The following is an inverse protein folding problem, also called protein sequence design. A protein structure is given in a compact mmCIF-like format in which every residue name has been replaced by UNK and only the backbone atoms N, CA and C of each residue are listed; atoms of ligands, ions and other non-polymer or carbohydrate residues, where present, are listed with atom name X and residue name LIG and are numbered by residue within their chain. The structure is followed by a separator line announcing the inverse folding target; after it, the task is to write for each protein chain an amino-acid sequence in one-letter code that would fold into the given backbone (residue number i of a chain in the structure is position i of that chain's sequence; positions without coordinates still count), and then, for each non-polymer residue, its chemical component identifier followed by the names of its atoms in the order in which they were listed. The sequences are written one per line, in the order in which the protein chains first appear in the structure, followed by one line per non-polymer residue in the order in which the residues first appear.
data_IF_621695741529
#
_entry.id   IF_621695741529
#
_cell.length_a   1.000
_cell.length_b   1.000
_cell.length_c   1.000
_cell.angle_alpha   90.00
_cell.angle_beta   90.00
_cell.angle_gamma   90.00
#
_symmetry.space_group_name_H-M   'P 1'
#
loop_
_entity.id
_entity.type
_entity.pdbx_description
1 polymer ?
#
# COMPACT_ATOMS: atom_id res chain seq x y z
N UNK A 1 -51.40 -33.20 -4.57
CA UNK A 1 -50.64 -33.08 -3.88
C UNK A 1 -49.26 -33.23 -3.23
N UNK A 2 -48.40 -33.91 -4.87
CA UNK A 2 -47.38 -33.96 -4.58
C UNK A 2 -46.36 -32.81 -5.22
N UNK A 3 -46.76 -32.06 -6.16
CA UNK A 3 -46.00 -30.90 -6.52
C UNK A 3 -45.78 -29.62 -5.12
N UNK A 4 -46.52 -29.31 -4.11
CA UNK A 4 -46.63 -28.38 -2.87
C UNK A 4 -44.96 -28.52 -2.43
N UNK A 5 -44.79 -29.61 -2.25
CA UNK A 5 -43.95 -30.04 -1.42
C UNK A 5 -42.53 -29.73 -1.50
N UNK A 6 -42.39 -29.99 -2.98
CA UNK A 6 -41.00 -30.20 -4.16
C UNK A 6 -40.46 -28.23 -4.15
N UNK A 7 -41.69 -27.76 -4.70
CA UNK A 7 -41.86 -26.54 -4.38
C UNK A 7 -41.05 -25.19 -3.19
N UNK A 8 -42.12 -25.63 -2.45
CA UNK A 8 -41.25 -25.17 -0.88
C UNK A 8 -39.54 -25.75 -0.51
N UNK A 9 -39.63 -27.06 -1.11
CA UNK A 9 -38.12 -27.23 -0.77
C UNK A 9 -36.96 -26.53 -1.76
N UNK A 10 -37.44 -25.96 -2.85
CA UNK A 10 -36.82 -24.96 -3.53
C UNK A 10 -36.40 -24.15 -3.34
N UNK A 11 -37.20 -23.33 -2.28
CA UNK A 11 -37.62 -21.90 -1.84
C UNK A 11 -36.74 -22.02 -0.87
N UNK A 12 -36.30 -23.39 -0.03
CA UNK A 12 -35.68 -23.34 1.29
C UNK A 12 -34.36 -23.35 0.80
N UNK A 13 -33.86 -24.22 -0.21
CA UNK A 13 -32.51 -23.96 -0.72
C UNK A 13 -32.23 -22.75 -1.26
N UNK A 14 -33.40 -21.76 -1.80
CA UNK A 14 -32.61 -20.45 -2.54
C UNK A 14 -32.79 -19.46 -1.06
N UNK A 15 -33.67 -19.88 -0.04
CA UNK A 15 -33.02 -18.60 1.00
C UNK A 15 -32.21 -18.86 2.11
N UNK A 16 -31.51 -20.29 2.04
CA UNK A 16 -30.00 -20.69 2.70
C UNK A 16 -29.18 -20.45 2.14
N UNK A 17 -29.32 -19.84 0.85
CA UNK A 17 -27.76 -19.77 -0.08
C UNK A 17 -27.39 -18.37 0.11
N UNK A 18 -27.76 -17.49 1.41
CA UNK A 18 -27.67 -16.42 1.50
C UNK A 18 -27.13 -15.83 3.01
N UNK A 19 -26.78 -16.81 3.51
CA UNK A 19 -25.84 -16.14 4.66
C UNK A 19 -24.92 -15.27 4.39
N UNK A 20 -25.02 -14.44 5.12
CA UNK A 20 -23.61 -12.97 4.77
C UNK A 20 -22.81 -13.53 5.71
N UNK A 21 -21.28 -13.04 5.57
CA UNK A 21 -20.53 -13.82 6.51
C UNK A 21 -20.60 -13.04 7.52
N UNK A 22 -20.20 -14.33 8.72
CA UNK A 22 -20.40 -13.47 9.81
C UNK A 22 -19.54 -13.65 10.95
N UNK A 23 -18.14 -14.64 10.60
CA UNK A 23 -16.94 -14.88 11.14
C UNK A 23 -16.03 -14.39 10.96
N UNK A 24 -14.99 -13.63 11.83
CA UNK A 24 -13.45 -13.00 11.44
C UNK A 24 -13.09 -13.75 10.00
N UNK A 25 -12.61 -15.22 10.34
CA UNK A 25 -12.14 -16.16 9.22
C UNK A 25 -12.82 -15.80 7.93
N UNK A 26 -14.15 -15.83 7.65
CA UNK A 26 -14.69 -15.54 6.45
C UNK A 26 -14.85 -14.56 5.91
N UNK A 27 -14.97 -13.06 6.88
CA UNK A 27 -14.89 -12.14 6.11
C UNK A 27 -13.34 -11.48 6.13
N UNK A 28 -12.20 -11.87 6.63
CA UNK A 28 -10.95 -11.87 6.05
C UNK A 28 -10.37 -12.30 4.69
N UNK A 29 -11.61 -14.12 4.65
CA UNK A 29 -11.17 -14.30 3.66
C UNK A 29 -11.73 -13.66 1.93
N UNK A 30 -12.36 -12.62 2.33
CA UNK A 30 -13.53 -12.18 1.31
C UNK A 30 -12.45 -10.51 1.18
N UNK A 31 -11.54 -9.98 2.09
CA UNK A 31 -10.61 -9.14 1.93
C UNK A 31 -9.72 -9.62 0.66
N UNK A 32 -9.14 -10.90 1.25
CA UNK A 32 -8.45 -11.62 0.44
C UNK A 32 -8.83 -11.87 -0.90
N UNK A 33 -9.33 -12.44 -1.42
CA UNK A 33 -10.71 -12.36 -2.62
C UNK A 33 -10.56 -10.49 -3.18
N UNK A 34 -10.86 -9.50 -2.73
CA UNK A 34 -10.94 -8.23 -2.83
C UNK A 34 -9.82 -8.13 -3.22
N UNK A 35 -8.96 -7.83 -2.50
CA UNK A 35 -7.18 -8.07 -2.67
C UNK A 35 -6.86 -8.59 -4.12
N UNK A 36 -6.68 -9.40 -4.50
CA UNK A 36 -7.18 -10.20 -5.77
C UNK A 36 -7.44 -9.95 -6.92
N UNK A 37 -8.85 -9.19 -6.77
CA UNK A 37 -9.34 -8.29 -7.69
C UNK A 37 -8.72 -6.81 -7.99
N UNK A 38 -8.77 -6.53 -6.89
CA UNK A 38 -8.20 -4.88 -6.51
C UNK A 38 -6.29 -4.80 -7.43
N UNK A 39 -6.02 -6.40 -7.31
CA UNK A 39 -4.79 -6.33 -8.03
C UNK A 39 -4.81 -7.09 -9.62
N UNK A 40 -5.92 -7.23 -9.76
CA UNK A 40 -5.98 -7.45 -11.39
C UNK A 40 -5.98 -6.73 -12.27
N UNK A 41 -5.08 -5.67 -13.08
CA UNK A 41 -5.20 -4.68 -13.38
C UNK A 41 -4.22 -4.48 -14.41
N UNK A 42 -3.66 -3.98 -15.24
CA UNK A 42 -2.99 -4.16 -16.38
C UNK A 42 -1.79 -3.69 -15.81
N UNK A 43 -1.66 -2.29 -15.25
CA UNK A 43 -0.04 -1.86 -14.55
C UNK A 43 0.31 -2.30 -13.66
N UNK A 44 -0.23 -3.36 -13.25
CA UNK A 44 0.28 -3.91 -12.32
C UNK A 44 1.27 -5.39 -12.62
N UNK A 45 0.62 -5.68 -13.67
CA UNK A 45 0.89 -6.61 -14.76
C UNK A 45 2.35 -5.85 -14.96
N UNK A 46 2.30 -4.91 -16.24
CA UNK A 46 3.35 -4.44 -16.85
C UNK A 46 4.31 -3.96 -15.58
N UNK A 47 3.91 -3.81 -14.20
CA UNK A 47 4.90 -3.34 -13.65
C UNK A 47 5.78 -4.56 -13.07
N UNK A 48 5.35 -5.50 -13.16
CA UNK A 48 5.58 -6.88 -12.56
C UNK A 48 6.39 -7.43 -13.67
N UNK A 49 6.11 -7.40 -14.95
CA UNK A 49 6.40 -7.69 -16.22
C UNK A 49 8.06 -6.57 -16.44
N UNK A 50 8.30 -5.23 -15.78
CA UNK A 50 9.72 -4.66 -15.15
C UNK A 50 10.25 -5.02 -14.50
N UNK A 51 9.82 -5.49 -12.98
CA UNK A 51 10.35 -5.84 -12.43
C UNK A 51 10.67 -7.03 -12.15
N UNK A 52 10.31 -8.31 -13.22
CA UNK A 52 11.06 -9.36 -13.33
C UNK A 52 12.24 -9.45 -14.52
N UNK A 53 11.99 -8.05 -14.98
CA UNK A 53 13.37 -8.03 -15.89
C UNK A 53 14.71 -7.67 -14.80
N UNK A 54 14.18 -6.51 -14.09
CA UNK A 54 15.23 -6.27 -13.44
C UNK A 54 15.58 -7.44 -12.07
N UNK A 55 15.29 -8.48 -11.88
CA UNK A 55 15.18 -9.69 -10.81
C UNK A 55 15.81 -10.10 -12.10
N UNK A 56 15.97 -10.97 -12.96
CA UNK A 56 16.12 -11.76 -13.95
C UNK A 56 17.63 -11.34 -14.82
N UNK A 57 17.55 -10.29 -14.86
CA UNK A 57 19.20 -10.14 -15.22
C UNK A 57 20.13 -10.43 -14.20
N UNK A 58 20.02 -10.94 -13.12
CA UNK A 58 21.13 -11.45 -11.97
C UNK A 58 21.20 -12.92 -11.74
N UNK A 59 20.10 -13.58 -12.84
CA UNK A 59 19.99 -15.51 -13.07
C UNK A 59 21.59 -15.53 -13.32
N UNK A 60 21.74 -16.85 -12.78
CA UNK A 60 22.96 -17.61 -13.48
C UNK A 60 22.94 -18.86 -14.11
N UNK A 61 21.69 -19.75 -13.99
CA UNK A 61 21.12 -20.41 -14.68
C UNK A 61 20.17 -20.18 -15.69
N UNK A 62 20.65 -20.06 -16.79
CA UNK A 62 20.40 -19.64 -18.20
C UNK A 62 19.12 -21.19 -18.58
N UNK A 63 19.35 -21.95 -18.23
CA UNK A 63 19.04 -23.03 -18.79
C UNK A 63 17.35 -23.30 -18.13
N UNK A 64 16.91 -22.46 -17.12
CA UNK A 64 15.77 -22.38 -16.25
C UNK A 64 14.66 -22.69 -17.32
N UNK A 65 13.62 -23.09 -17.16
CA UNK A 65 12.21 -23.02 -17.83
C UNK A 65 11.84 -21.36 -18.05
N UNK A 66 11.67 -20.77 -17.03
CA UNK A 66 11.39 -19.54 -16.53
C UNK A 66 12.15 -18.62 -16.57
N UNK A 67 13.13 -19.05 -16.84
CA UNK A 67 14.22 -17.71 -17.57
C UNK A 67 14.07 -17.80 -18.74
N UNK A 68 13.95 -18.86 -19.64
CA UNK A 68 14.16 -19.32 -21.04
C UNK A 68 12.19 -18.32 -21.92
N UNK A 69 11.33 -18.20 -21.03
CA UNK A 69 10.63 -18.28 -21.41
C UNK A 69 10.44 -16.97 -21.58
N UNK A 70 11.14 -15.98 -20.71
CA UNK A 70 11.57 -14.49 -20.16
C UNK A 70 12.30 -13.84 -20.96
N UNK A 71 13.77 -14.27 -21.20
CA UNK A 71 14.93 -13.49 -21.48
C UNK A 71 14.66 -12.93 -23.30
N UNK A 72 14.09 -13.60 -24.12
CA UNK A 72 14.02 -13.03 -25.29
C UNK A 72 13.25 -11.92 -25.41
N UNK A 73 12.43 -11.74 -24.26
CA UNK A 73 11.91 -10.19 -24.14
C UNK A 73 12.24 -9.22 -22.82
N UNK A 74 13.36 -9.31 -22.50
CA UNK A 74 14.46 -8.25 -21.60
C UNK A 74 14.82 -7.63 -21.69
N UNK A 75 15.53 -7.60 -23.08
CA UNK A 75 16.53 -6.87 -23.39
C UNK A 75 15.94 -4.83 -24.07
N UNK A 76 14.55 -4.95 -24.21
CA UNK A 76 13.81 -3.72 -24.29
C UNK A 76 13.74 -3.16 -23.26
N UNK A 77 13.33 -3.91 -22.23
CA UNK A 77 12.93 -3.00 -20.87
C UNK A 77 14.45 -3.17 -20.03
N UNK A 78 15.53 -3.85 -20.44
CA UNK A 78 16.89 -3.35 -19.37
C UNK A 78 17.26 -2.32 -20.23
N UNK A 79 17.26 -2.04 -21.49
CA UNK A 79 17.85 -0.97 -22.26
C UNK A 79 17.42 0.33 -22.16
N UNK A 80 15.78 0.40 -21.94
CA UNK A 80 15.23 0.98 -21.74
C UNK A 80 15.58 1.56 -20.01
N UNK A 81 15.53 0.94 -19.27
CA UNK A 81 16.05 0.81 -18.33
C UNK A 81 17.32 1.27 -17.49
N UNK A 82 18.52 0.66 -18.49
CA UNK A 82 20.03 0.94 -17.98
C UNK A 82 20.21 2.76 -18.39
N UNK A 83 19.45 3.53 -19.32
CA UNK A 83 19.75 4.65 -19.44
C UNK A 83 19.00 5.51 -18.62
N UNK A 84 18.87 5.10 -17.29
CA UNK A 84 18.64 5.94 -16.08
C UNK A 84 19.54 6.62 -15.77
N UNK A 85 19.66 8.10 -16.31
CA UNK A 85 20.28 8.97 -15.63
C UNK A 85 19.66 10.06 -14.30
N UNK A 86 19.90 9.59 -13.15
CA UNK A 86 19.26 10.24 -12.17
C UNK A 86 18.33 11.22 -11.92
N UNK A 87 18.60 12.17 -13.08
CA UNK A 87 18.10 13.45 -13.08
C UNK A 87 17.20 13.52 -14.98
N UNK A 88 17.29 12.52 -15.46
CA UNK A 88 16.45 12.49 -17.00
C UNK A 88 15.16 11.99 -16.87
N UNK A 89 14.32 12.82 -16.70
CA UNK A 89 13.12 12.98 -16.60
C UNK A 89 12.53 12.58 -18.48
N UNK A 90 12.85 11.92 -19.18
CA UNK A 90 12.97 11.78 -20.07
C UNK A 90 11.87 10.72 -20.52
N UNK A 91 10.41 11.12 -21.81
CA UNK A 91 9.87 9.81 -21.90
C UNK A 91 9.92 9.13 -22.43
N UNK A 92 10.17 7.91 -22.70
CA UNK A 92 10.58 6.89 -23.87
C UNK A 92 10.10 7.23 -25.00
N UNK A 93 10.30 7.04 -25.94
CA UNK A 93 9.88 7.20 -27.55
C UNK A 93 8.84 6.47 -27.96
N UNK A 94 8.02 7.14 -28.87
CA UNK A 94 6.87 5.87 -29.36
C UNK A 94 7.08 4.74 -30.10
N UNK A 95 8.24 4.68 -30.31
CA UNK A 95 8.92 3.61 -30.71
C UNK A 95 8.97 2.70 -29.75
N UNK A 96 10.41 2.95 -29.14
CA UNK A 96 10.31 2.52 -27.70
C UNK A 96 9.47 1.71 -26.92
N UNK A 97 7.86 2.23 -26.92
CA UNK A 97 6.90 2.33 -26.31
C UNK A 97 6.38 0.91 -26.91
N UNK A 98 6.26 0.98 -27.91
CA UNK A 98 5.53 0.39 -29.26
C UNK A 98 6.47 -1.19 -29.26
N UNK A 99 7.46 -0.87 -28.87
CA UNK A 99 8.45 -2.36 -28.70
C UNK A 99 8.14 -2.60 -27.20
N UNK A 100 7.92 -2.48 -26.14
CA UNK A 100 7.91 -2.78 -25.03
C UNK A 100 6.30 -3.52 -24.85
N UNK A 101 5.61 -2.77 -25.70
CA UNK A 101 4.35 -2.83 -25.98
C UNK A 101 4.36 -4.75 -26.20
N UNK A 102 4.79 -4.93 -27.41
CA UNK A 102 4.78 -5.83 -28.19
C UNK A 102 5.60 -6.39 -27.26
N UNK A 103 6.59 -6.53 -26.38
CA UNK A 103 7.13 -7.64 -25.44
C UNK A 103 6.44 -8.03 -24.04
N UNK A 104 5.76 -6.74 -23.50
CA UNK A 104 5.10 -7.05 -22.72
C UNK A 104 3.76 -8.04 -23.03
N UNK A 105 3.19 -7.73 -24.50
CA UNK A 105 2.10 -8.65 -24.64
C UNK A 105 2.07 -10.44 -25.39
N UNK A 106 3.70 -10.54 -25.44
CA UNK A 106 3.93 -11.65 -25.98
C UNK A 106 3.90 -12.66 -24.75
N UNK A 107 4.55 -11.57 -23.16
CA UNK A 107 5.04 -12.43 -22.07
C UNK A 107 3.67 -12.56 -21.22
N UNK A 108 2.76 -11.77 -21.46
CA UNK A 108 1.79 -11.07 -20.34
C UNK A 108 1.41 -11.80 -19.33
N UNK A 109 0.85 -13.53 -20.56
CA UNK A 109 0.27 -14.83 -19.52
C UNK A 109 1.07 -15.22 -18.11
N UNK A 110 2.39 -15.40 -19.24
CA UNK A 110 3.54 -15.85 -17.94
C UNK A 110 3.92 -15.06 -16.77
N UNK A 111 3.74 -13.79 -17.03
CA UNK A 111 3.65 -12.16 -16.19
C UNK A 111 2.50 -12.62 -14.93
N UNK A 112 1.57 -12.91 -15.63
CA UNK A 112 0.10 -12.89 -14.49
C UNK A 112 0.71 -14.22 -13.78
N UNK A 113 0.76 -15.16 -14.59
CA UNK A 113 1.10 -16.44 -13.35
C UNK A 113 2.25 -16.67 -12.50
N UNK A 114 3.26 -15.98 -13.12
CA UNK A 114 4.43 -16.52 -12.36
C UNK A 114 4.61 -15.67 -11.27
N UNK A 115 4.82 -16.14 -9.86
CA UNK A 115 5.45 -15.14 -8.78
C UNK A 115 6.88 -14.28 -9.22
N UNK A 116 6.99 -13.31 -8.99
CA UNK A 116 8.19 -12.71 -9.47
C UNK A 116 9.75 -12.72 -8.35
N UNK A 117 9.14 -13.93 -7.18
CA UNK A 117 10.54 -13.90 -6.43
C UNK A 117 10.88 -15.31 -6.24
N UNK A 118 10.37 -16.09 -7.92
CA UNK A 118 11.46 -17.16 -8.05
C UNK A 118 12.63 -16.59 -8.43
N UNK A 119 12.95 -14.80 -9.08
CA UNK A 119 14.08 -14.88 -9.33
C UNK A 119 15.07 -14.76 -8.60
N UNK A 120 15.97 -14.03 -8.68
CA UNK A 120 16.90 -13.28 -7.73
C UNK A 120 16.23 -12.44 -7.15
N UNK A 121 16.56 -11.68 -6.18
CA UNK A 121 16.03 -10.37 -5.13
C UNK A 121 16.00 -9.14 -6.52
N UNK A 122 15.92 -7.90 -5.72
CA UNK A 122 15.72 -7.02 -6.77
C UNK A 122 16.92 -6.40 -6.93
N UNK A 123 18.15 -6.12 -5.60
CA UNK A 123 19.23 -5.76 -4.90
C UNK A 123 19.65 -6.32 -5.59
N UNK A 124 19.75 -7.50 -6.13
CA UNK A 124 20.56 -8.76 -6.71
C UNK A 124 20.96 -8.26 -8.60
N UNK A 125 19.59 -7.66 -8.85
CA UNK A 125 19.37 -7.10 -10.23
C UNK A 125 20.00 -5.91 -10.08
N UNK A 126 19.94 -4.86 -9.68
CA UNK A 126 20.76 -3.79 -9.65
C UNK A 126 21.91 -3.62 -9.68
N UNK A 127 22.46 -4.47 -8.51
CA UNK A 127 23.50 -4.81 -8.15
C UNK A 127 24.36 -5.40 -9.52
N UNK A 128 23.71 -6.08 -10.73
CA UNK A 128 24.16 -6.82 -11.61
C UNK A 128 24.00 -5.78 -12.85
N UNK A 129 23.08 -4.39 -12.96
CA UNK A 129 22.50 -3.58 -14.14
C UNK A 129 23.68 -2.20 -13.83
N UNK A 130 23.90 -1.73 -12.46
CA UNK A 130 24.02 -0.79 -12.18
C UNK A 130 25.41 -0.76 -11.21
N UNK A 131 26.21 -2.04 -10.73
CA UNK A 131 27.24 -2.23 -9.88
C UNK A 131 28.41 -2.17 -10.45
N UNK A 132 29.59 -2.36 -10.00
CA UNK A 132 31.14 -1.84 -10.73
C UNK A 132 31.17 -3.64 -10.80
N UNK A 133 31.05 -3.83 -12.16
CA UNK A 133 31.39 -5.03 -12.63
C UNK A 133 30.94 -6.45 -13.10
N UNK A 134 31.00 -7.24 -14.28
CA UNK A 134 30.14 -8.53 -14.15
C UNK A 134 31.23 -9.52 -13.89
N UNK A 135 31.41 -8.85 -12.09
CA UNK A 135 31.95 -10.55 -11.46
C UNK A 135 31.01 -11.19 -10.94
N UNK A 136 30.58 -12.46 -10.87
CA UNK A 136 29.61 -13.46 -10.14
C UNK A 136 29.69 -13.45 -8.98
N UNK A 137 28.39 -12.99 -8.43
CA UNK A 137 28.34 -12.75 -7.04
C UNK A 137 27.38 -14.04 -6.40
N UNK A 138 27.84 -14.36 -5.18
CA UNK A 138 26.47 -14.94 -4.54
C UNK A 138 25.50 -14.62 -4.54
N UNK A 139 24.37 -15.40 -5.08
CA UNK A 139 23.09 -15.30 -5.06
C UNK A 139 22.57 -15.80 -3.77
N UNK A 140 21.60 -15.03 -3.25
CA UNK A 140 20.81 -15.25 -1.77
C UNK A 140 20.05 -16.84 -2.07
N UNK A 141 19.62 -17.19 -1.13
CA UNK A 141 18.79 -18.30 -1.05
C UNK A 141 18.22 -18.80 0.02
N UNK A 142 16.80 -19.52 -0.16
CA UNK A 142 16.34 -20.10 1.67
C UNK A 142 15.39 -18.75 2.47
N UNK A 143 16.35 -19.03 3.41
CA UNK A 143 15.50 -17.83 4.48
C UNK A 143 16.31 -16.28 4.49
N UNK A 144 17.05 -16.50 3.93
CA UNK A 144 17.96 -14.93 3.41
C UNK A 144 17.39 -14.25 2.78
N UNK A 145 17.39 -15.60 1.06
CA UNK A 145 16.44 -14.92 0.30
C UNK A 145 15.14 -14.33 0.79
N UNK A 146 14.19 -14.63 1.27
CA UNK A 146 13.06 -14.67 1.84
C UNK A 146 13.12 -13.77 2.93
N UNK A 147 14.08 -13.45 3.68
CA UNK A 147 13.72 -12.10 4.33
C UNK A 147 14.53 -10.72 3.73
N UNK A 148 15.30 -11.26 2.73
CA UNK A 148 15.26 -10.08 1.73
C UNK A 148 14.52 -9.64 0.85
N UNK A 149 13.50 -10.41 0.21
CA UNK A 149 12.41 -10.30 -0.41
C UNK A 149 11.45 -9.65 -0.06
N UNK A 150 11.02 -9.95 1.35
CA UNK A 150 10.18 -9.11 1.80
C UNK A 150 10.47 -7.98 2.21
N UNK A 151 11.33 -7.38 2.79
CA UNK A 151 12.60 -6.05 3.00
C UNK A 151 12.27 -5.36 2.24
N UNK A 152 12.25 -5.93 0.57
CA UNK A 152 12.13 -5.10 -0.93
C UNK A 152 11.18 -4.88 -1.11
N UNK A 153 9.96 -5.56 -0.86
CA UNK A 153 8.95 -5.46 -0.97
C UNK A 153 8.02 -4.29 0.21
N UNK A 154 8.74 -4.32 1.11
CA UNK A 154 8.38 -3.34 2.21
C UNK A 154 8.91 -2.29 1.60
N UNK A 155 10.35 -1.88 1.45
CA UNK A 155 10.76 -0.90 0.97
C UNK A 155 10.00 -0.20 -0.43
N UNK A 156 10.03 -1.27 -1.44
CA UNK A 156 9.25 -0.67 -2.85
C UNK A 156 7.71 -0.36 -2.66
N UNK A 157 6.69 -0.69 -1.64
CA UNK A 157 5.83 -0.79 -1.37
C UNK A 157 5.81 1.22 -0.35
N UNK A 158 6.74 1.66 0.20
CA UNK A 158 7.46 2.92 0.51
C UNK A 158 7.60 3.85 -0.51
N UNK A 159 8.48 3.57 -1.36
CA UNK A 159 8.92 4.09 -2.78
C UNK A 159 7.89 4.56 -3.21
N UNK A 160 6.84 3.51 -3.63
CA UNK A 160 5.93 3.83 -4.90
C UNK A 160 5.17 4.49 -4.19
N UNK A 161 4.34 4.49 -2.80
CA UNK A 161 3.58 5.25 -2.28
C UNK A 161 4.06 7.00 -2.03
N UNK A 162 5.20 6.64 -2.09
CA UNK A 162 6.21 8.22 -1.99
C UNK A 162 5.78 9.06 -3.83
N UNK A 163 5.76 8.25 -4.63
CA UNK A 163 5.54 8.43 -5.92
C UNK A 163 4.14 9.08 -6.06
N UNK A 164 3.62 10.29 -6.24
CA UNK A 164 2.33 10.93 -6.00
C UNK A 164 1.77 10.10 -7.53
N UNK A 165 1.74 10.05 -8.03
CA UNK A 165 1.10 9.55 -9.75
C UNK A 165 1.05 7.52 -9.84
N UNK A 166 1.87 7.08 -8.61
CA UNK A 166 2.22 5.61 -9.10
C UNK A 166 1.04 5.21 -7.93
N UNK A 167 1.48 5.69 -6.59
CA UNK A 167 0.81 6.22 -5.32
C UNK A 167 0.16 4.45 -4.69
N UNK A 168 -1.40 4.25 -4.77
CA UNK A 168 -1.76 3.45 -3.77
C UNK A 168 -2.02 1.76 -4.32
N UNK A 169 -2.51 1.69 -5.85
CA UNK A 169 -2.35 0.74 -6.12
C UNK A 169 -1.05 -0.33 -6.25
N UNK A 170 0.40 0.58 -6.51
CA UNK A 170 1.39 -0.41 -7.02
C UNK A 170 1.76 -0.58 -5.32
N UNK A 171 1.55 0.69 -4.25
CA UNK A 171 1.91 0.17 -3.14
C UNK A 171 1.20 -0.96 -2.14
N UNK A 172 -0.17 -1.00 -2.58
CA UNK A 172 -0.67 -2.33 -2.19
C UNK A 172 -0.32 -3.37 -3.02
N UNK A 173 0.02 -3.63 -3.96
CA UNK A 173 0.71 -4.60 -4.72
C UNK A 173 2.16 -5.05 -3.90
N UNK A 174 2.88 -4.33 -4.13
CA UNK A 174 3.96 -4.63 -3.00
C UNK A 174 4.22 -4.84 -2.21
N UNK A 175 3.21 -4.31 -1.19
CA UNK A 175 2.59 -4.53 0.14
C UNK A 175 1.80 -6.58 0.78
N UNK A 176 1.08 -6.11 -0.70
CA UNK A 176 0.25 -8.00 -0.82
C UNK A 176 1.32 -8.94 -0.68
N UNK A 177 2.89 -8.81 -1.50
CA UNK A 177 3.90 -9.51 -1.78
C UNK A 177 4.79 -9.95 -0.73
N UNK A 178 4.52 -8.95 0.71
CA UNK A 178 5.16 -9.40 2.03
C UNK A 178 4.39 -10.62 2.51
N UNK A 179 5.54 -11.13 3.37
CA UNK A 179 4.61 -12.49 3.78
C UNK A 179 5.45 -12.54 5.45
N UNK A 180 4.82 -11.35 6.48
CA UNK A 180 5.37 -11.27 7.81
C UNK A 180 5.57 -12.51 8.67
N UNK A 181 4.89 -13.82 8.26
CA UNK A 181 4.44 -14.80 8.72
C UNK A 181 5.81 -15.24 8.80
N UNK A 182 6.71 -15.17 7.91
CA UNK A 182 8.19 -15.92 7.39
C UNK A 182 8.90 -14.96 7.84
N UNK A 183 8.72 -13.70 8.43
CA UNK A 183 9.56 -12.98 8.98
C UNK A 183 9.95 -13.60 10.55
N UNK A 184 11.42 -13.45 11.42
CA UNK A 184 11.53 -13.75 12.96
C UNK A 184 10.70 -12.50 13.64
N UNK A 185 10.12 -12.69 14.95
CA UNK A 185 9.49 -11.85 16.01
C UNK A 185 10.13 -10.97 16.23
N UNK A 186 10.04 -9.70 15.31
CA UNK A 186 11.14 -8.32 16.03
C UNK A 186 10.81 -7.43 15.34
N UNK A 187 11.17 -6.03 15.61
CA UNK A 187 10.64 -4.81 15.42
C UNK A 187 10.11 -4.67 13.74
N UNK A 188 10.99 -4.83 13.20
CA UNK A 188 10.91 -5.30 11.48
C UNK A 188 9.89 -5.28 11.24
N UNK A 189 9.09 -6.98 11.53
CA UNK A 189 8.28 -7.44 11.42
C UNK A 189 6.88 -6.58 12.07
N UNK A 190 7.20 -6.07 13.12
CA UNK A 190 6.02 -5.07 13.74
C UNK A 190 5.82 -4.20 12.90
N UNK A 191 7.14 -3.29 12.27
CA UNK A 191 6.66 -2.12 11.50
C UNK A 191 5.95 -2.44 10.37
N UNK A 192 6.89 -3.55 9.30
CA UNK A 192 6.17 -4.02 8.04
C UNK A 192 4.53 -4.00 8.14
N UNK A 193 4.09 -4.93 9.38
CA UNK A 193 2.61 -4.96 9.56
C UNK A 193 1.93 -4.01 9.82
N UNK A 194 2.49 -2.89 10.25
CA UNK A 194 1.81 -1.87 10.43
C UNK A 194 2.03 -0.99 9.05
N UNK A 195 2.29 -0.57 8.04
CA UNK A 195 2.27 0.01 7.28
C UNK A 195 1.44 -0.96 6.22
N UNK A 196 1.79 -2.02 6.28
CA UNK A 196 0.24 -3.17 5.30
C UNK A 196 -0.69 -2.89 5.75
N UNK A 197 -1.11 -2.81 7.12
CA UNK A 197 -2.43 -2.33 7.33
C UNK A 197 -2.72 -1.14 7.05
N UNK A 198 -2.28 -0.43 7.06
CA UNK A 198 -2.42 1.02 7.07
C UNK A 198 -2.92 1.24 5.33
N UNK A 199 -2.01 0.49 4.33
CA UNK A 199 -2.20 0.13 2.83
C UNK A 199 -3.55 -0.43 2.73
N UNK A 200 -3.90 -1.54 3.66
CA UNK A 200 -5.11 -2.26 3.54
C UNK A 200 -6.48 -1.57 3.58
N UNK A 201 -6.35 -1.05 4.86
CA UNK A 201 -7.05 0.08 5.51
C UNK A 201 -7.79 0.92 4.17
N UNK A 202 -6.14 1.85 3.71
CA UNK A 202 -6.56 2.66 2.16
C UNK A 202 -7.41 2.22 1.43
N UNK A 203 -7.29 0.50 1.27
CA UNK A 203 -8.30 0.45 -0.01
C UNK A 203 -9.26 -0.54 0.37
N UNK A 204 -10.15 0.08 1.23
CA UNK A 204 -11.05 -0.54 1.90
C UNK A 204 -11.13 -1.98 2.28
N UNK A 205 -9.60 -2.62 3.00
CA UNK A 205 -9.46 -4.20 3.06
C UNK A 205 -9.23 -3.91 4.64
N UNK A 206 -10.57 -3.87 5.22
CA UNK A 206 -10.88 -3.57 7.07
C UNK A 206 -10.34 -4.88 7.72
N UNK A 207 -11.10 -6.42 7.12
CA UNK A 207 -10.48 -7.27 8.09
C UNK A 207 -8.67 -7.75 7.68
N UNK A 208 -8.09 -7.33 6.48
CA UNK A 208 -6.85 -7.58 6.51
C UNK A 208 -5.89 -7.20 7.50
N UNK A 209 -6.54 -5.14 7.25
CA UNK A 209 -5.51 -4.89 8.54
C UNK A 209 -5.64 -5.43 9.66
N UNK A 210 -6.75 -4.92 10.20
CA UNK A 210 -7.22 -5.27 11.48
C UNK A 210 -6.64 -6.60 11.93
N UNK A 211 -6.20 -7.51 11.11
CA UNK A 211 -5.56 -8.81 11.42
C UNK A 211 -4.24 -8.96 11.29
N UNK A 212 -3.52 -7.58 10.96
CA UNK A 212 -1.98 -7.14 11.18
C UNK A 212 -1.62 -6.41 12.08
N UNK A 213 -2.57 -5.38 12.55
CA UNK A 213 -2.56 -4.90 13.39
C UNK A 213 -2.85 -5.56 14.74
N UNK A 214 -3.52 -6.64 14.98
CA UNK A 214 -4.08 -7.00 15.97
C UNK A 214 -2.72 -8.22 16.21
N UNK A 215 -1.99 -9.00 15.58
CA UNK A 215 -0.51 -9.30 15.14
C UNK A 215 0.20 -8.55 16.39
N UNK A 216 0.70 -6.98 15.96
CA UNK A 216 1.44 -6.31 16.07
C UNK A 216 1.30 -5.89 17.80
N UNK A 217 -0.38 -5.36 17.97
CA UNK A 217 -0.87 -5.20 19.08
C UNK A 217 -0.10 -6.49 20.43
N UNK A 218 -0.43 -7.71 19.80
CA UNK A 218 0.19 -8.50 20.66
C UNK A 218 1.40 -8.86 20.87
N UNK A 219 2.42 -8.66 19.63
CA UNK A 219 3.85 -8.13 20.04
C UNK A 219 3.98 -7.65 20.51
N UNK A 220 3.71 -5.85 20.72
CA UNK A 220 4.28 -4.62 21.64
C UNK A 220 3.44 -5.37 23.27
N UNK A 221 2.70 -5.47 23.49
CA UNK A 221 2.28 -6.22 24.76
C UNK A 221 3.13 -7.24 25.43
N UNK A 222 3.52 -7.85 24.33
CA UNK A 222 4.91 -8.92 25.00
C UNK A 222 6.34 -8.27 24.93
N UNK A 223 6.54 -6.84 24.53
CA UNK A 223 8.02 -6.94 23.90
C UNK A 223 8.12 -4.86 24.64
N UNK A 224 7.12 -4.97 25.78
CA UNK A 224 7.24 -3.46 26.07
C UNK A 224 8.70 -2.77 26.24
N UNK A 225 9.56 -3.75 26.42
CA UNK A 225 10.73 -3.13 26.69
C UNK A 225 11.88 -3.32 25.35
N UNK A 226 11.69 -3.69 24.50
CA UNK A 226 12.55 -3.79 23.05
C UNK A 226 12.33 -2.37 22.69
N UNK A 227 13.64 -2.10 22.39
CA UNK A 227 13.87 -0.60 21.91
C UNK A 227 13.28 -0.74 20.22
N UNK A 228 12.94 0.25 19.83
CA UNK A 228 12.16 0.43 18.42
C UNK A 228 12.66 1.46 17.41
N UNK A 229 14.32 1.03 17.73
CA UNK A 229 15.06 2.19 16.37
C UNK A 229 14.52 2.56 15.19
N UNK A 230 13.71 1.54 14.40
CA UNK A 230 13.44 1.60 13.11
C UNK A 230 12.15 1.97 13.21
N UNK A 231 11.36 2.11 13.83
CA UNK A 231 9.90 2.82 13.99
C UNK A 231 10.12 4.40 14.46
N UNK A 232 11.36 4.30 15.41
CA UNK A 232 11.53 5.88 15.95
C UNK A 232 12.46 6.67 14.72
N UNK A 233 13.29 6.11 13.53
CA UNK A 233 13.42 6.50 12.31
C UNK A 233 12.12 6.71 11.34
N UNK A 234 11.40 5.60 11.17
CA UNK A 234 10.25 6.01 10.27
C UNK A 234 9.43 7.16 10.45
N UNK A 235 8.85 7.39 11.96
CA UNK A 235 7.75 8.62 12.13
C UNK A 235 9.04 9.72 12.63
N UNK A 236 10.15 9.72 12.13
CA UNK A 236 10.74 10.72 12.91
C UNK A 236 10.90 11.43 14.16
N UNK A 237 10.75 10.39 15.22
CA UNK A 237 10.29 10.55 16.75
C UNK A 237 11.96 10.45 17.45
N UNK A 238 12.38 11.32 16.75
CA UNK A 238 14.55 11.05 17.02
C UNK A 238 14.98 11.76 18.61
N UNK A 239 13.74 12.47 18.98
CA UNK A 239 13.67 13.05 21.06
C UNK A 239 12.54 11.81 21.73
N UNK A 240 11.95 11.00 21.27
CA UNK A 240 11.30 10.10 22.28
C UNK A 240 12.45 9.23 22.94
N UNK A 241 11.93 8.89 24.10
CA UNK A 241 12.73 7.54 24.87
C UNK A 241 12.02 6.29 24.03
N UNK A 242 13.16 5.31 24.48
CA UNK A 242 12.56 3.91 24.25
C UNK A 242 11.02 3.40 24.45
N UNK A 243 10.36 3.95 25.67
CA UNK A 243 9.34 3.88 26.39
C UNK A 243 8.08 4.76 25.52
N UNK A 244 8.53 5.80 25.19
CA UNK A 244 7.46 6.69 24.91
C UNK A 244 7.77 6.32 23.05
N UNK A 245 8.31 6.42 22.75
CA UNK A 245 8.67 5.15 21.48
C UNK A 245 7.28 3.89 21.11
N UNK A 246 7.56 3.03 22.49
CA UNK A 246 6.55 1.89 22.57
C UNK A 246 5.39 2.13 22.70
N UNK A 247 4.96 3.24 23.35
CA UNK A 247 3.91 3.77 24.23
C UNK A 247 2.98 4.26 22.75
N UNK A 248 4.33 4.93 22.21
CA UNK A 248 3.43 5.68 21.13
C UNK A 248 2.71 4.98 19.47
N UNK A 249 3.79 3.95 19.13
CA UNK A 249 3.85 2.88 18.26
C UNK A 249 2.41 1.90 18.50
N UNK A 250 2.17 1.79 19.77
CA UNK A 250 1.46 0.96 20.76
C UNK A 250 -0.08 1.46 20.22
N UNK A 251 0.08 2.99 20.56
CA UNK A 251 -1.23 3.88 20.28
C UNK A 251 -1.95 4.15 18.53
N UNK A 252 -0.72 4.07 18.43
CA UNK A 252 -0.86 4.01 16.78
C UNK A 252 -1.96 2.84 16.12
N UNK A 253 -1.32 1.66 16.62
CA UNK A 253 -1.82 0.25 16.29
C UNK A 253 -3.10 0.24 16.80
N UNK A 254 -3.72 0.30 17.86
CA UNK A 254 -5.51 0.74 18.39
C UNK A 254 -5.34 1.47 17.57
N UNK A 255 -5.48 2.79 17.55
CA UNK A 255 -5.79 3.81 16.52
C UNK A 255 -6.14 3.27 15.41
N UNK A 256 -5.70 2.72 14.21
CA UNK A 256 -5.80 2.21 13.18
C UNK A 256 -7.03 1.19 13.39
N UNK A 257 -6.84 0.49 14.19
CA UNK A 257 -7.61 -0.68 14.14
C UNK A 257 -9.11 -0.53 14.73
N UNK A 258 -9.17 0.86 15.47
CA UNK A 258 -10.22 1.28 15.68
C UNK A 258 -10.96 1.83 14.65
N UNK A 259 -10.16 2.03 13.95
CA UNK A 259 -11.02 3.00 12.44
C UNK A 259 -11.38 1.63 11.55
N UNK A 260 -10.41 0.75 11.66
CA UNK A 260 -10.57 -0.44 10.90
C UNK A 260 -12.18 -0.77 11.12
N UNK A 261 -12.08 -1.35 12.46
CA UNK A 261 -13.38 -1.95 12.75
C UNK A 261 -14.27 -0.66 13.17
N UNK A 262 -14.44 0.37 12.84
CA UNK A 262 -15.59 1.42 12.50
C UNK A 262 -16.30 1.29 11.36
N UNK A 263 -15.06 0.56 10.24
CA UNK A 263 -15.63 0.91 9.02
C UNK A 263 -16.44 -0.76 8.52
N UNK A 264 -15.96 -1.81 9.37
CA UNK A 264 -16.60 -2.70 9.13
C UNK A 264 -18.31 -3.10 9.31
N UNK A 265 -19.01 -3.85 9.45
CA UNK A 265 -20.27 -3.27 9.22
C UNK A 265 -20.79 -4.27 10.15
N UNK A 266 -20.37 -5.27 11.13
CA UNK A 266 -20.89 -5.43 12.79
C UNK A 266 -20.93 -5.08 13.46
N UNK A 267 -21.67 -4.84 14.19
CA UNK A 267 -21.84 -4.16 15.65
C UNK A 267 -21.08 -4.68 16.75
N UNK A 268 -20.22 -5.94 16.63
CA UNK A 268 -19.35 -6.46 17.55
C UNK A 268 -17.88 -5.69 16.92
N UNK A 269 -18.02 -5.02 16.14
CA UNK A 269 -16.57 -4.62 14.92
C UNK A 269 -16.85 -2.61 15.70
N UNK A 270 -17.81 -2.71 15.89
CA UNK A 270 -18.01 -1.33 16.20
C UNK A 270 -17.56 -0.66 17.96
N UNK A 271 -17.99 -2.36 19.19
CA UNK A 271 -17.79 -1.83 20.12
C UNK A 271 -16.41 -2.47 20.07
N UNK A 272 -15.41 -3.49 19.85
CA UNK A 272 -14.03 -3.92 19.63
C UNK A 272 -13.81 -2.51 19.37
N UNK A 273 -14.46 -2.11 18.53
CA UNK A 273 -13.38 -0.01 18.02
C UNK A 273 -13.64 0.74 18.78
N UNK A 274 -14.77 0.89 19.55
CA UNK A 274 -14.35 1.52 21.06
C UNK A 274 -13.56 1.14 21.79
N UNK A 275 -13.67 -0.18 22.22
CA UNK A 275 -12.11 -0.26 23.36
C UNK A 275 -11.38 -0.15 22.67
N UNK A 276 -10.61 0.02 21.51
CA UNK A 276 -9.50 0.43 20.51
C UNK A 276 -9.23 1.78 21.03
N UNK A 277 -10.45 2.41 20.75
CA UNK A 277 -9.81 4.05 21.36
C UNK A 277 -9.52 4.43 22.72
N UNK A 278 -10.12 3.60 23.70
CA UNK A 278 -10.06 3.86 24.53
C UNK A 278 -8.62 3.45 25.03
N UNK A 279 -7.80 2.65 24.72
CA UNK A 279 -6.45 1.86 24.61
C UNK A 279 -5.57 3.38 23.85
N UNK A 280 -5.79 3.46 22.75
CA UNK A 280 -5.47 4.69 22.25
C UNK A 280 -5.15 5.48 22.98
N UNK A 281 -6.43 6.29 23.58
CA UNK A 281 -6.76 7.45 24.53
C UNK A 281 -5.79 7.05 25.73
N UNK A 282 -5.96 6.24 26.73
CA UNK A 282 -5.20 5.50 27.56
C UNK A 282 -3.33 6.22 27.75
N UNK A 283 -3.04 5.65 26.04
CA UNK A 283 -1.22 5.91 25.41
C UNK A 283 -0.83 7.08 25.20
N UNK A 284 -1.93 8.17 24.74
CA UNK A 284 -1.83 9.61 24.47
C UNK A 284 -2.02 10.34 25.47
N UNK A 285 -2.46 9.73 26.64
CA UNK A 285 -2.44 10.59 28.01
C UNK A 285 -0.90 10.07 28.46
N UNK A 286 -0.45 8.70 28.46
CA UNK A 286 0.66 8.47 29.48
C UNK A 286 1.89 9.52 28.68
N UNK A 287 1.40 10.12 27.52
CA UNK A 287 2.47 10.48 26.59
C UNK A 287 2.50 12.08 26.75
N UNK A 288 1.45 12.53 27.65
CA UNK A 288 1.07 13.93 27.57
C UNK A 288 0.10 14.35 26.38
N UNK A 289 -0.05 13.76 25.38
CA UNK A 289 -0.41 14.23 24.04
C UNK A 289 -1.98 14.55 24.51
N UNK A 290 -2.62 15.82 24.06
CA UNK A 290 -3.75 16.46 23.47
C UNK A 290 -3.31 17.12 22.40
N UNK A 291 -4.11 16.47 21.37
CA UNK A 291 -4.23 16.88 20.37
C UNK A 291 -5.83 16.70 19.40
N UNK A 292 -5.98 18.05 17.89
CA UNK A 292 -7.02 17.57 17.65
C UNK A 292 -7.68 16.25 17.34
N UNK A 293 -6.43 15.33 16.66
CA UNK A 293 -6.92 14.01 16.71
C UNK A 293 -7.31 13.32 18.07
N UNK A 294 -6.42 13.62 19.16
CA UNK A 294 -7.06 13.04 20.80
C UNK A 294 -8.27 13.28 21.06
N UNK A 295 -8.60 14.99 20.81
CA UNK A 295 -9.89 15.39 21.21
C UNK A 295 -11.12 14.43 20.02
N UNK A 296 -11.12 14.65 18.82
CA UNK A 296 -11.58 14.12 17.92
C UNK A 296 -12.18 12.60 18.58
N UNK A 297 -11.12 11.93 18.27
CA UNK A 297 -11.06 10.31 19.04
C UNK A 297 -11.77 10.21 20.41
N UNK A 298 -11.79 11.16 21.53
CA UNK A 298 -12.41 11.05 22.55
C UNK A 298 -13.98 11.73 22.68
N UNK A 299 -14.07 12.82 21.36
CA UNK A 299 -15.78 12.77 21.51
C UNK A 299 -16.31 12.09 20.74
N UNK A 300 -15.98 11.36 19.97
CA UNK A 300 -16.74 10.58 19.37
C UNK A 300 -16.61 8.78 20.20
N UNK A 301 -15.92 8.78 20.66
CA UNK A 301 -16.03 7.55 21.96
C UNK A 301 -16.81 7.96 23.08
N UNK A 302 -17.18 8.86 23.26
CA UNK A 302 -18.25 9.21 24.23
C UNK A 302 -19.76 9.53 23.96
N UNK A 303 -19.34 10.31 22.88
CA UNK A 303 -20.61 10.14 22.11
C UNK A 303 -21.59 8.74 21.63
N UNK A 304 -20.46 8.14 21.37
CA UNK A 304 -21.08 6.32 20.86
C UNK A 304 -21.52 5.52 22.35
N UNK A 305 -20.40 5.92 23.32
CA UNK A 305 -20.65 5.78 25.17
C UNK A 305 -22.00 6.52 25.88
N UNK A 306 -22.62 7.40 25.29
CA UNK A 306 -24.12 8.25 25.36
C UNK A 306 -23.07 8.89 26.72
N UNK A 307 -21.74 8.83 27.33
CA UNK A 307 -21.27 9.76 27.87
C UNK A 307 -20.88 11.23 27.58
N UNK A 308 -22.73 12.03 27.65
CA UNK A 308 -22.50 13.73 27.56
C UNK A 308 -21.43 14.18 27.94
N UNK A 309 -20.83 14.49 29.25
CA UNK A 309 -20.45 15.35 29.75
C UNK A 309 -18.93 14.97 28.87
N UNK A 310 -18.79 14.34 28.89
CA UNK A 310 -17.45 14.37 28.46
C UNK A 310 -17.06 14.41 26.95
N UNK A 311 -18.04 14.10 26.22
CA UNK A 311 -18.11 14.06 25.18
C UNK A 311 -17.86 16.19 24.87
N UNK A 312 -19.00 16.81 24.89
CA UNK A 312 -19.07 18.25 24.83
C UNK A 312 -17.70 18.85 25.50
N UNK A 313 -17.30 18.07 26.54
CA UNK A 313 -16.06 18.65 27.37
C UNK A 313 -14.74 18.70 26.25
N UNK A 314 -14.57 17.41 25.50
CA UNK A 314 -13.99 17.23 24.12
C UNK A 314 -13.99 17.96 22.86
N UNK A 315 -15.27 18.15 22.63
CA UNK A 315 -15.68 18.70 21.26
C UNK A 315 -15.71 20.30 21.12
N UNK A 316 -16.04 20.74 22.93
CA UNK A 316 -15.56 22.49 23.57
C UNK A 316 -14.07 22.82 23.32
N UNK A 317 -13.06 21.88 23.81
CA UNK A 317 -11.82 21.75 23.61
C UNK A 317 -11.22 21.61 21.92
N UNK A 318 -11.93 20.88 20.85
CA UNK A 318 -11.54 20.73 19.63
C UNK A 318 -12.35 22.08 18.57
N UNK A 319 -12.80 22.46 19.34
CA UNK A 319 -14.05 24.16 18.64
C UNK A 319 -12.80 25.08 18.82
N UNK A 320 -12.08 25.11 19.85
CA UNK A 320 -11.51 26.28 19.91
C UNK A 320 -9.87 26.20 19.47
N UNK A 321 -9.53 24.54 18.30
CA UNK A 321 -8.72 24.48 17.88
C UNK A 321 -8.17 25.66 16.94
N UNK A 322 -7.05 26.20 16.77
CA UNK A 322 -6.73 27.14 15.73
C UNK A 322 -6.38 26.44 14.26
N UNK A 323 -6.61 25.42 14.31
CA UNK A 323 -6.08 24.63 13.37
C UNK A 323 -7.44 24.15 12.34
N UNK A 324 -8.84 24.05 12.83
CA UNK A 324 -9.90 24.15 12.38
C UNK A 324 -10.58 25.43 11.76
N UNK A 325 -10.64 25.14 10.76
CA UNK A 325 -11.78 25.99 9.70
C UNK A 325 -13.32 26.55 10.28
N UNK A 326 -13.64 28.02 10.09
CA UNK A 326 -14.81 28.55 10.72
C UNK A 326 -16.09 27.59 10.72
N UNK A 327 -16.09 26.93 9.64
CA UNK A 327 -17.32 25.62 9.14
C UNK A 327 -17.03 24.80 9.77
N UNK A 328 -15.85 24.29 9.97
CA UNK A 328 -15.63 22.65 11.04
C UNK A 328 -16.05 23.67 12.53
N UNK A 329 -15.62 24.56 13.14
CA UNK A 329 -15.83 25.08 14.38
C UNK A 329 -17.66 25.11 14.31
N UNK A 330 -18.38 25.71 13.44
CA UNK A 330 -19.63 25.87 13.77
C UNK A 330 -20.44 24.49 13.37
N UNK A 331 -19.56 23.61 12.99
CA UNK A 331 -20.28 22.19 12.98
C UNK A 331 -20.77 22.08 13.99
N UNK A 332 -18.94 21.50 14.58
CA UNK A 332 -18.79 21.68 16.19
C UNK A 332 -19.46 22.19 17.26
N UNK A 333 -20.10 23.38 17.17
CA UNK A 333 -21.33 24.07 17.88
C UNK A 333 -22.04 23.48 17.75
N UNK A 334 -22.97 23.43 16.34
CA UNK A 334 -24.23 22.51 16.31
C UNK A 334 -23.92 21.13 16.79
N UNK A 335 -22.84 20.25 16.80
CA UNK A 335 -22.88 18.81 17.52
C UNK A 335 -23.11 18.89 18.74
N UNK A 336 -22.67 19.73 19.58
CA UNK A 336 -22.70 20.71 21.27
C UNK A 336 -23.75 20.46 21.23
N UNK A 337 -24.71 21.56 20.79
CA UNK A 337 -26.40 21.57 20.94
C UNK A 337 -27.11 20.54 20.51
N UNK A 338 -26.80 19.76 19.79
CA UNK A 338 -27.51 18.76 19.67
C UNK A 338 -27.05 17.36 20.47
N UNK A 339 -26.06 17.43 20.75
CA UNK A 339 -26.01 16.51 22.48
C UNK A 339 -26.39 16.91 23.39
N UNK A 340 -26.42 18.01 23.39
CA UNK A 340 -26.88 18.62 25.00
C UNK A 340 -28.89 18.22 25.23
N UNK A 341 -29.19 18.67 23.98
CA UNK A 341 -30.51 18.30 23.67
C UNK A 341 -31.18 16.83 22.82
N UNK A 342 -30.29 16.08 22.71
CA UNK A 342 -30.63 14.72 22.44
C UNK A 342 -31.42 13.34 23.74
N UNK A 343 -32.01 12.55 23.39
CA UNK A 343 -32.69 11.62 24.30
C UNK A 343 -31.74 10.40 23.91
N UNK A 344 -31.01 9.68 24.79
CA UNK A 344 -30.62 8.50 24.95
C UNK A 344 -31.24 7.70 24.17
N UNK A 345 -30.45 6.71 23.59
CA UNK A 345 -30.75 5.55 22.17
C UNK A 345 -31.14 6.15 21.12
N UNK A 346 -31.61 7.66 20.97
CA UNK A 346 -31.78 8.17 19.41
C UNK A 346 -30.55 8.55 18.70
N UNK A 347 -30.86 7.71 17.22
CA UNK A 347 -29.60 7.92 16.41
C UNK A 347 -28.79 9.30 16.32
N UNK A 348 -27.78 9.59 16.24
CA UNK A 348 -27.40 10.21 15.81
C UNK A 348 -26.93 10.90 14.73
N UNK A 349 -28.21 11.91 14.36
CA UNK A 349 -28.82 11.88 13.15
C UNK A 349 -27.48 13.13 12.30
N UNK A 350 -26.72 12.58 11.38
CA UNK A 350 -26.05 13.52 10.97
C UNK A 350 -24.18 13.43 10.65
N UNK A 351 -23.53 13.48 8.93
CA UNK A 351 -22.23 13.58 8.91
C UNK A 351 -21.15 13.69 9.96
N UNK A 352 -21.13 13.41 11.46
CA UNK A 352 -20.13 13.22 12.46
C UNK A 352 -19.80 11.35 11.99
N UNK A 353 -20.84 10.79 11.94
CA UNK A 353 -20.39 9.18 12.66
C UNK A 353 -19.45 8.49 12.15
N UNK A 354 -19.08 8.43 10.86
CA UNK A 354 -17.56 7.22 10.85
C UNK A 354 -17.10 8.29 9.53
N UNK A 355 -17.24 9.09 8.75
CA UNK A 355 -16.54 9.61 7.49
C UNK A 355 -15.48 10.79 7.94
N UNK A 356 -16.32 11.48 9.27
CA UNK A 356 -15.36 12.69 9.09
C UNK A 356 -13.85 12.34 10.29
N UNK A 357 -14.55 10.91 11.19
CA UNK A 357 -12.99 10.59 11.71
C UNK A 357 -11.90 9.76 10.97
N UNK A 358 -12.57 9.29 9.95
CA UNK A 358 -11.74 8.43 9.23
C UNK A 358 -11.03 9.10 8.21
N UNK A 359 -11.53 10.07 7.61
CA UNK A 359 -11.16 11.19 6.84
C UNK A 359 -9.67 12.67 7.68
N UNK A 360 -10.00 12.60 9.43
CA UNK A 360 -8.75 13.25 9.94
C UNK A 360 -7.65 12.37 9.91
N UNK A 361 -8.46 10.84 10.28
CA UNK A 361 -6.65 10.32 10.61
C UNK A 361 -6.37 9.51 9.48
N UNK A 362 -7.11 9.46 8.40
CA UNK A 362 -6.51 9.13 6.81
C UNK A 362 -5.63 10.78 6.93
N UNK A 363 -5.85 11.88 6.92
CA UNK A 363 -5.74 13.02 6.22
C UNK A 363 -3.93 13.13 6.85
N UNK A 364 -4.13 12.83 8.31
CA UNK A 364 -3.56 13.02 8.95
C UNK A 364 -1.95 11.83 9.12
N UNK A 365 -2.36 10.92 8.92
CA UNK A 365 -1.07 10.08 8.35
C UNK A 365 -0.81 9.96 6.92
N UNK A 366 -1.87 10.38 5.84
CA UNK A 366 -1.20 11.00 4.52
C UNK A 366 0.11 11.76 4.84
N UNK A 367 -0.60 12.96 5.47
CA UNK A 367 0.40 14.21 5.86
C UNK A 367 1.83 13.93 6.60
N UNK A 368 1.62 12.77 7.39
CA UNK A 368 2.86 12.03 8.09
C UNK A 368 3.80 11.56 7.19
N UNK A 369 3.17 10.73 6.29
CA UNK A 369 3.96 9.96 5.18
C UNK A 369 4.26 10.79 4.03
N UNK A 370 3.83 11.47 3.94
CA UNK A 370 3.93 13.20 2.56
C UNK A 370 5.40 13.75 3.25
N UNK A 371 5.55 13.78 4.13
CA UNK A 371 6.03 15.00 5.13
C UNK A 371 7.82 13.99 5.33
N UNK A 372 7.87 12.81 4.92
CA UNK A 372 8.60 11.87 4.92
C UNK A 372 9.91 11.89 3.76
N UNK A 373 10.57 12.78 3.65
CA UNK A 373 12.17 12.36 3.00
C UNK A 373 12.14 10.52 2.66
N UNK A 374 11.43 9.88 2.08
CA UNK A 374 11.69 8.28 2.03
C UNK A 374 13.49 7.98 1.54
N UNK A 375 13.59 8.85 0.14
CA UNK A 375 14.92 8.76 -0.30
C UNK A 375 16.01 9.03 0.50
N UNK A 376 15.70 10.30 1.70
CA UNK A 376 17.06 10.21 2.44
C UNK A 376 17.13 9.33 3.82
N UNK A 377 15.76 9.06 3.80
CA UNK A 377 15.65 7.50 5.48
C UNK A 377 16.56 6.34 4.71
N UNK A 378 15.95 6.09 3.90
CA UNK A 378 16.94 4.85 3.06
C UNK A 378 18.50 5.10 2.98
N UNK A 379 18.71 6.24 2.69
CA UNK A 379 20.11 6.48 2.50
C UNK A 379 20.60 6.97 3.89
N UNK A 380 20.29 7.15 4.55
CA UNK A 380 20.79 7.57 6.40
C UNK A 380 20.46 6.09 6.66
N UNK A 381 19.67 5.14 6.58
CA UNK A 381 19.82 3.06 6.58
C UNK A 381 20.31 2.51 5.75
N UNK A 382 21.77 3.21 5.19
CA UNK A 382 22.55 1.98 3.82
C UNK A 382 21.96 1.23 3.18
N UNK A 383 20.67 1.85 2.82
CA UNK A 383 20.02 0.64 1.41
C UNK A 383 20.42 0.90 0.35
N UNK A 384 21.30 0.42 0.10
CA UNK A 384 22.03 -0.20 -1.66
C UNK A 384 20.92 0.53 -2.85
N UNK A 385 21.87 1.27 -3.63
CA UNK A 385 21.17 1.55 -4.75
C UNK A 385 19.91 2.75 -4.89
N UNK A 386 19.89 3.16 -3.71
CA UNK A 386 18.34 4.02 -3.45
C UNK A 386 18.27 4.94 -4.42
N UNK A 387 19.31 5.75 -4.95
CA UNK A 387 18.94 6.80 -6.44
C UNK A 387 18.59 6.09 -7.39
N UNK A 388 18.93 4.87 -7.93
CA UNK A 388 18.44 4.11 -8.60
C UNK A 388 17.05 3.32 -8.87
N UNK A 389 17.32 3.20 -7.28
CA UNK A 389 15.71 2.39 -7.30
C UNK A 389 14.73 3.66 -7.65
N UNK A 390 14.83 4.70 -6.97
CA UNK A 390 13.66 5.66 -6.83
C UNK A 390 13.30 6.55 -8.57
N UNK A 391 14.61 6.34 -9.06
CA UNK A 391 14.61 7.05 -10.43
C UNK A 391 14.25 5.76 -11.50
N UNK A 392 14.26 4.41 -11.39
CA UNK A 392 13.79 3.19 -11.94
C UNK A 392 12.48 3.41 -11.62
N UNK A 393 11.73 3.35 -10.24
CA UNK A 393 10.27 3.48 -10.46
C UNK A 393 9.63 4.48 -10.98
N UNK A 394 10.14 5.96 -11.06
CA UNK A 394 9.54 6.92 -12.21
C UNK A 394 9.90 6.39 -13.54
N UNK A 395 10.84 5.90 -13.93
CA UNK A 395 11.06 5.50 -15.25
C UNK A 395 9.65 4.25 -15.51
N UNK A 396 9.59 3.60 -14.94
CA UNK A 396 8.83 2.08 -15.22
C UNK A 396 7.25 2.81 -15.20
N UNK A 397 6.75 3.75 -14.61
CA UNK A 397 5.49 4.69 -14.26
C UNK A 397 5.67 4.94 -15.59
N UNK A 398 6.53 5.91 -16.06
CA UNK A 398 6.17 6.79 -17.48
C UNK A 398 6.32 5.47 -18.60
N UNK A 399 7.12 4.62 -18.51
CA UNK A 399 7.07 3.26 -19.66
C UNK A 399 5.65 3.11 -19.34
N UNK A 400 5.00 2.57 -18.52
CA UNK A 400 3.80 1.93 -17.79
C UNK A 400 2.35 3.04 -18.63
N UNK A 401 2.79 4.47 -18.51
CA UNK A 401 1.78 5.01 -19.13
C UNK A 401 2.52 5.06 -20.36
N UNK A 402 2.97 5.84 -21.05
CA UNK A 402 3.10 5.52 -22.40
C UNK A 402 3.10 4.04 -23.06
N UNK A 403 3.56 3.09 -22.39
CA UNK A 403 2.48 1.37 -23.37
C UNK A 403 1.25 1.35 -23.08
N UNK A 404 0.35 2.00 -21.89
CA UNK A 404 -0.72 1.73 -21.41
C UNK A 404 -1.87 2.92 -22.97
N UNK A 405 -0.78 3.62 -23.63
CA UNK A 405 -1.84 4.37 -24.60
C UNK A 405 -1.82 3.87 -25.72
N UNK A 406 -0.79 2.42 -25.88
CA UNK A 406 -0.77 1.44 -27.11
C UNK A 406 -1.95 0.17 -26.57
N UNK A 407 -2.98 0.26 -25.49
CA UNK A 407 -3.98 -0.24 -25.81
C UNK A 407 -5.26 -0.27 -26.47
N UNK A 408 -5.79 1.03 -27.02
CA UNK A 408 -6.54 1.27 -28.01
C UNK A 408 -5.99 1.32 -29.69
N UNK A 409 -7.33 1.12 -30.27
CA UNK A 409 -6.42 0.87 -31.81
C UNK A 409 -5.54 1.88 -32.44
N UNK A 410 -6.21 3.38 -31.92
CA UNK A 410 -5.98 4.53 -32.81
C UNK A 410 -4.10 4.99 -32.55
N UNK A 411 -4.06 4.40 -31.28
CA UNK A 411 -2.27 5.00 -31.00
C UNK A 411 -1.50 3.89 -31.72
N UNK A 412 -1.94 2.17 -32.01
CA UNK A 412 -1.03 1.65 -32.87
C UNK A 412 -1.19 1.80 -34.19
N UNK A 413 -2.02 2.39 -34.61
CA UNK A 413 -1.84 3.20 -36.13
C UNK A 413 -0.77 4.72 -36.30
N UNK A 414 -1.03 5.59 -34.75
CA UNK A 414 0.20 6.37 -34.81
C UNK A 414 1.41 5.52 -34.58
N UNK A 415 1.75 5.00 -33.94
CA UNK A 415 2.75 4.62 -33.58
C UNK A 415 3.46 3.44 -34.98
N UNK A 416 2.69 3.09 -35.68
CA UNK A 416 3.27 2.56 -37.17
C UNK A 416 2.83 3.57 -38.34
N UNK A 417 2.61 4.65 -38.16
CA UNK A 417 3.11 5.41 -39.39
C UNK A 417 4.52 6.32 -39.10
N UNK A 418 4.99 6.71 -37.58
CA UNK A 418 6.04 7.19 -37.10
C UNK A 418 7.13 6.27 -37.18
N UNK A 419 7.12 4.79 -37.54
CA UNK A 419 7.58 4.11 -38.13
C UNK A 419 8.06 3.89 -39.20
N UNK A 420 6.81 4.15 -40.62
CA UNK A 420 7.52 4.51 -41.82
C UNK A 420 8.05 5.25 -42.16
N UNK A 421 7.30 6.80 -41.24
CA UNK A 421 8.55 7.70 -41.42
C UNK A 421 9.72 7.56 -40.82
N UNK A 422 10.11 7.23 -40.07
CA UNK A 422 11.73 7.19 -39.52
C UNK A 422 12.26 6.18 -40.75
N UNK A 423 11.78 5.15 -41.19
CA UNK A 423 12.20 4.37 -41.98
C UNK A 423 12.42 4.74 -43.14
N UNK A 424 11.39 5.79 -43.78
CA UNK A 424 11.55 6.74 -45.14
C UNK A 424 12.79 7.88 -44.96
N UNK A 425 13.29 8.16 -43.85
CA UNK A 425 14.38 9.05 -43.75
C UNK A 425 15.53 9.19 -43.06
N UNK A 426 15.51 7.51 -42.60
CA UNK A 426 16.73 6.61 -42.73
C UNK A 426 17.25 6.19 -44.23
N UNK A 427 16.41 5.43 -44.95
CA UNK A 427 16.78 5.27 -46.28
C UNK A 427 16.99 6.88 -47.21
N UNK A 428 16.27 7.92 -46.90
CA UNK A 428 16.27 8.69 -47.66
C UNK A 428 18.14 9.34 -47.27
N UNK A 429 18.47 9.69 -46.10
CA UNK A 429 19.21 9.67 -45.53
C UNK A 429 20.97 8.66 -46.31
N UNK A 430 20.16 7.38 -46.20
CA UNK A 430 21.44 6.74 -46.58
C UNK A 430 21.41 6.67 -48.20
N UNK A 431 20.71 6.91 -48.63
CA UNK A 431 20.35 7.58 -50.79
C UNK A 431 21.44 8.78 -50.54
N UNK A 432 21.26 10.03 -49.77
CA UNK A 432 21.81 10.77 -49.39
C UNK A 432 23.04 10.85 -49.42
N UNK A 433 23.52 10.14 -48.90
CA UNK A 433 25.36 9.14 -48.66
C UNK A 433 26.30 8.12 -49.92
N UNK A 434 24.96 8.04 -50.93
CA UNK A 434 25.36 7.21 -51.90
C UNK A 434 25.55 7.98 -53.32
N UNK A 435 25.25 9.46 -53.28
CA UNK A 435 25.19 10.36 -54.01
C UNK A 435 26.43 11.40 -53.90
#
# INVERSE_FOLDING_TARGET
MKYKHSILLLFFFLAAGCSNPDTDEELLALDKEKLTENLAYDKITFYKFAKIAVRSSAVQDTTKPEYQKFSKHLNTVLNSLSNVNTDSGKSISPMEALLLYKDYRAVKGFVKETDEDIFPTLVEGFNKIYGNGGKAFPLLVNEKKTEAQNIEHAILSMVVLATRDLGQPFALYECSKTQPELLPDHETKTLLEFVRGFLFFSNNLFYLSEDGLSRNIKWLDRNENVPLPYTKAFFGWRNLSDSQTHTAFHGLNYLFRGFDRLRMERKVDEERGLDDFEKFLEDTKKLGLETELTLAVESYLYLKREDKEKAVAALSKLQKSPLLSNSEKEAIAKTIVYVNDREAGKALNGVYDKVFLSKIATKYMISVLVKIDWQKVLKANNVPHTDEIFATVRKVQHMSNAVSSYTSETSIEKGKNELKKKGSDLLDGAKSLLN
#
